data_IF_733921697582
#
_entry.id   IF_733921697582
#
_cell.length_a   1.000
_cell.length_b   1.000
_cell.length_c   1.000
_cell.angle_alpha   90.00
_cell.angle_beta   90.00
_cell.angle_gamma   90.00
#
_symmetry.space_group_name_H-M   'P 1'
#
loop_
_entity.id
_entity.type
_entity.pdbx_description
1 polymer ?
#
# COMPACT_ATOMS: atom_id res chain seq x y z
N UNK A 1 -53.31 11.55 -12.34
CA UNK A 1 -52.25 11.98 -11.40
C UNK A 1 -51.99 10.62 -11.76
N UNK A 2 -50.56 10.40 -12.64
CA UNK A 2 -49.72 9.01 -13.26
C UNK A 2 -49.07 9.03 -12.04
N UNK A 3 -48.88 7.54 -11.71
CA UNK A 3 -48.51 6.50 -11.16
C UNK A 3 -46.64 7.48 -11.33
N UNK A 4 -45.65 8.11 -12.01
CA UNK A 4 -44.86 8.36 -12.62
C UNK A 4 -44.65 9.86 -11.62
N UNK A 5 -45.54 10.39 -11.66
CA UNK A 5 -45.58 12.10 -10.93
C UNK A 5 -45.07 12.20 -9.71
N UNK A 6 -45.48 10.22 -8.87
CA UNK A 6 -44.85 9.84 -7.28
C UNK A 6 -43.33 9.88 -7.50
N UNK A 7 -42.89 9.71 -8.65
CA UNK A 7 -41.48 8.92 -8.53
C UNK A 7 -40.23 10.46 -9.11
N UNK A 8 -41.05 11.30 -9.71
CA UNK A 8 -40.18 12.35 -10.10
C UNK A 8 -40.52 13.48 -8.60
N UNK A 9 -41.15 12.98 -7.59
CA UNK A 9 -41.31 14.04 -6.99
C UNK A 9 -40.62 13.80 -5.67
N UNK A 10 -39.48 12.02 -6.19
CA UNK A 10 -38.97 11.86 -5.14
C UNK A 10 -37.14 11.69 -6.07
N UNK A 11 -37.09 12.12 -7.25
CA UNK A 11 -35.77 12.06 -7.90
C UNK A 11 -34.69 12.48 -6.73
N UNK A 12 -34.89 13.85 -6.26
CA UNK A 12 -33.94 14.31 -5.15
C UNK A 12 -33.12 13.23 -4.38
N UNK A 13 -34.40 11.89 -4.10
CA UNK A 13 -33.59 10.93 -3.42
C UNK A 13 -33.09 10.04 -4.15
N UNK A 14 -32.99 9.91 -5.39
CA UNK A 14 -32.33 8.66 -6.30
C UNK A 14 -30.67 9.86 -5.99
N UNK A 15 -30.92 11.04 -6.42
CA UNK A 15 -29.57 11.74 -6.49
C UNK A 15 -28.63 11.58 -5.24
N UNK A 16 -29.66 12.20 -4.33
CA UNK A 16 -29.08 12.31 -2.70
C UNK A 16 -28.35 10.77 -2.30
N UNK A 17 -29.14 9.04 -2.25
CA UNK A 17 -28.62 7.95 -2.39
C UNK A 17 -27.22 8.10 -2.99
N UNK A 18 -27.28 8.56 -4.71
CA UNK A 18 -26.29 8.63 -5.24
C UNK A 18 -24.83 9.23 -5.23
N UNK A 19 -25.34 10.15 -4.60
CA UNK A 19 -24.00 10.88 -3.73
C UNK A 19 -23.52 10.62 -2.59
N UNK A 20 -24.25 10.09 -1.53
CA UNK A 20 -23.87 9.25 -0.72
C UNK A 20 -22.70 8.01 -1.04
N UNK A 21 -23.71 7.33 -2.31
CA UNK A 21 -23.21 6.14 -2.33
C UNK A 21 -21.30 6.58 -2.94
N UNK A 22 -21.17 7.80 -3.72
CA UNK A 22 -19.87 8.05 -4.63
C UNK A 22 -19.03 8.62 -3.56
N UNK A 23 -19.65 9.18 -2.46
CA UNK A 23 -18.73 9.55 -1.30
C UNK A 23 -18.47 8.36 -0.54
N UNK A 24 -19.08 7.47 -0.55
CA UNK A 24 -18.57 6.35 0.45
C UNK A 24 -17.71 5.29 -0.35
N UNK A 25 -17.88 5.36 -1.80
CA UNK A 25 -16.76 4.86 -2.67
C UNK A 25 -15.21 5.42 -2.93
N UNK A 26 -15.52 6.77 -2.91
CA UNK A 26 -13.84 7.77 -2.49
C UNK A 26 -13.56 7.16 -1.27
N UNK A 27 -13.90 7.18 -0.33
CA UNK A 27 -13.60 7.20 0.92
C UNK A 27 -12.89 5.55 0.91
N UNK A 28 -13.43 4.18 0.53
CA UNK A 28 -13.36 3.30 0.29
C UNK A 28 -12.04 2.88 -0.58
N UNK A 29 -11.83 4.10 -1.78
CA UNK A 29 -10.75 3.93 -2.58
C UNK A 29 -9.29 4.34 -2.01
N UNK A 30 -9.84 5.55 -0.95
CA UNK A 30 -8.65 6.12 -0.44
C UNK A 30 -8.22 5.07 0.78
N UNK A 31 -9.05 3.97 1.18
CA UNK A 31 -8.49 3.27 2.37
C UNK A 31 -8.17 2.51 1.77
N UNK A 32 -8.39 1.73 0.99
CA UNK A 32 -7.52 0.64 -0.14
C UNK A 32 -6.18 1.03 -0.89
N UNK A 33 -6.21 2.17 -0.71
CA UNK A 33 -4.78 2.80 -1.33
C UNK A 33 -3.82 2.91 -0.44
N UNK A 34 -4.30 3.63 0.97
CA UNK A 34 -3.06 3.60 1.79
C UNK A 34 -3.00 2.14 2.05
N UNK A 35 -3.70 1.22 2.45
CA UNK A 35 -3.03 -0.17 2.99
C UNK A 35 -2.22 -0.85 2.00
N UNK A 36 -2.68 -0.63 0.92
CA UNK A 36 -1.49 -1.02 -0.67
C UNK A 36 -0.06 -0.47 -0.09
N UNK A 37 -0.04 0.89 0.06
CA UNK A 37 0.80 1.48 -0.09
C UNK A 37 1.66 1.09 1.12
N UNK A 38 0.99 1.11 2.66
CA UNK A 38 2.02 0.86 3.63
C UNK A 38 2.49 -0.03 3.64
N UNK A 39 1.52 -1.46 2.85
CA UNK A 39 1.65 -2.90 2.94
C UNK A 39 3.05 -3.14 2.41
N UNK A 40 3.51 -2.51 1.29
CA UNK A 40 4.64 -2.73 0.18
C UNK A 40 5.40 -1.95 0.55
N UNK A 41 5.64 -0.96 1.76
CA UNK A 41 6.54 -0.17 2.41
C UNK A 41 6.88 -1.10 2.95
N UNK A 42 6.76 -1.84 4.22
CA UNK A 42 6.94 -2.34 5.18
C UNK A 42 7.53 -3.81 4.41
N UNK A 43 7.16 -4.18 3.23
CA UNK A 43 7.54 -5.89 2.35
C UNK A 43 9.04 -5.39 1.97
N UNK A 44 9.08 -4.40 1.64
CA UNK A 44 10.04 -3.82 0.72
C UNK A 44 11.97 -3.46 1.84
N UNK A 45 11.43 -3.17 3.55
CA UNK A 45 12.26 -2.56 4.27
C UNK A 45 12.44 -4.11 4.94
N UNK A 46 11.64 -5.09 4.59
CA UNK A 46 12.39 -6.21 5.01
C UNK A 46 12.89 -7.21 5.03
N UNK A 47 13.86 -8.17 4.91
CA UNK A 47 14.39 -8.99 4.46
C UNK A 47 13.29 -10.46 3.34
N UNK A 48 14.11 -10.54 2.43
CA UNK A 48 12.70 -11.76 1.67
C UNK A 48 12.54 -12.89 2.36
N UNK A 49 13.57 -13.63 3.55
CA UNK A 49 12.88 -14.42 4.40
C UNK A 49 11.74 -14.29 5.28
N UNK A 50 12.07 -12.75 5.81
CA UNK A 50 10.51 -12.34 7.09
C UNK A 50 9.08 -12.01 6.01
N UNK A 51 9.01 -11.75 4.85
CA UNK A 51 8.40 -11.23 4.46
C UNK A 51 7.07 -12.31 4.37
N UNK A 52 7.01 -13.12 4.46
CA UNK A 52 5.81 -14.18 4.49
C UNK A 52 5.63 -14.31 5.67
N UNK A 53 5.97 -14.32 7.08
CA UNK A 53 5.82 -13.80 8.41
C UNK A 53 5.40 -12.56 8.65
N UNK A 54 5.94 -11.50 8.11
CA UNK A 54 5.36 -9.83 8.62
C UNK A 54 3.78 -10.08 7.52
N UNK A 55 3.60 -10.25 6.25
CA UNK A 55 2.20 -10.82 5.71
C UNK A 55 1.24 -11.21 6.77
N UNK A 56 1.60 -12.53 6.85
CA UNK A 56 0.84 -13.20 8.32
C UNK A 56 0.54 -12.47 9.28
N UNK A 57 1.37 -11.70 9.75
CA UNK A 57 1.30 -10.53 11.29
C UNK A 57 0.29 -9.47 10.70
N UNK A 58 0.00 -9.41 9.65
CA UNK A 58 -0.94 -8.07 9.53
C UNK A 58 -1.65 -8.35 9.29
N UNK A 59 -2.39 -9.67 8.27
CA UNK A 59 -3.53 -10.62 8.80
C UNK A 59 -4.55 -10.85 9.56
N UNK A 60 -3.16 -11.74 11.10
CA UNK A 60 -4.03 -11.65 12.57
C UNK A 60 -4.24 -10.26 12.99
N UNK A 61 -3.39 -9.28 12.86
CA UNK A 61 -3.79 -7.56 12.94
C UNK A 61 -5.26 -7.54 12.29
N UNK A 62 -5.63 -7.66 11.01
CA UNK A 62 -6.94 -7.53 10.66
C UNK A 62 -8.20 -8.67 11.33
N UNK A 63 -7.61 -9.96 11.82
CA UNK A 63 -8.28 -10.52 12.16
C UNK A 63 -9.12 -10.05 13.53
N UNK A 64 -7.94 -9.74 14.40
CA UNK A 64 -8.10 -9.15 15.83
C UNK A 64 -8.92 -7.83 15.60
N UNK A 65 -8.84 -6.95 14.70
CA UNK A 65 -9.54 -6.05 14.42
C UNK A 65 -11.29 -6.14 14.12
N UNK A 66 -11.45 -7.28 13.39
CA UNK A 66 -12.69 -7.85 13.13
C UNK A 66 -13.31 -8.10 14.24
N UNK A 67 -12.90 -8.94 14.78
CA UNK A 67 -13.41 -9.35 15.86
C UNK A 67 -13.92 -8.42 17.25
N UNK A 68 -12.60 -7.64 17.32
CA UNK A 68 -13.49 -6.71 18.43
C UNK A 68 -13.90 -5.69 18.19
N UNK A 69 -13.85 -5.20 16.67
CA UNK A 69 -14.99 -4.11 16.55
C UNK A 69 -16.26 -4.23 17.31
N UNK A 70 -17.54 -5.55 16.74
CA UNK A 70 -19.17 -5.38 17.89
C UNK A 70 -18.47 -5.08 19.08
N UNK A 71 -17.02 -5.88 19.68
CA UNK A 71 -17.08 -5.31 21.46
C UNK A 71 -16.95 -3.91 21.33
N UNK A 72 -16.35 -3.04 20.61
CA UNK A 72 -16.46 -1.55 20.83
C UNK A 72 -17.92 -1.11 19.81
N UNK A 73 -18.22 -1.36 19.38
CA UNK A 73 -19.87 -1.38 18.72
C UNK A 73 -20.84 -1.27 20.34
N UNK A 74 -20.93 -2.46 20.73
CA UNK A 74 -21.67 -2.63 21.95
C UNK A 74 -21.93 -1.57 22.80
N UNK A 75 -20.39 -1.18 23.57
CA UNK A 75 -19.69 -0.07 24.44
C UNK A 75 -20.72 1.28 23.80
N UNK A 76 -19.89 1.54 22.55
CA UNK A 76 -20.50 2.90 22.05
C UNK A 76 -21.18 2.78 21.00
N UNK A 77 -22.50 2.91 21.37
CA UNK A 77 -24.21 2.70 20.68
C UNK A 77 -24.70 3.76 19.59
N UNK A 78 -23.23 4.92 19.89
CA UNK A 78 -23.44 6.73 18.84
C UNK A 78 -22.83 5.96 17.58
N UNK A 79 -23.22 5.92 16.38
CA UNK A 79 -22.77 5.53 15.36
C UNK A 79 -21.57 6.90 15.25
N UNK A 80 -22.32 8.04 15.57
CA UNK A 80 -20.57 8.88 15.30
C UNK A 80 -19.22 8.83 16.15
N UNK A 81 -19.77 8.65 17.48
CA UNK A 81 -18.46 8.29 18.69
C UNK A 81 -17.74 7.18 18.08
N UNK A 82 -18.61 6.00 17.28
CA UNK A 82 -17.96 4.51 17.41
C UNK A 82 -17.14 5.36 15.71
N UNK A 83 -17.41 5.77 14.79
CA UNK A 83 -16.11 6.66 13.64
C UNK A 83 -15.27 7.51 14.19
N UNK A 84 -15.30 8.37 15.56
CA UNK A 84 -14.28 8.54 16.00
C UNK A 84 -13.48 8.07 16.63
N UNK A 85 -13.84 6.80 17.09
CA UNK A 85 -12.86 6.24 18.05
C UNK A 85 -12.19 5.23 17.15
N UNK A 86 -12.72 4.89 16.11
CA UNK A 86 -12.23 4.20 15.11
C UNK A 86 -11.07 4.69 14.31
N UNK A 87 -11.59 6.21 13.87
CA UNK A 87 -10.79 7.45 13.13
C UNK A 87 -9.63 7.68 13.90
N UNK A 88 -9.93 8.11 15.22
CA UNK A 88 -8.44 8.79 15.52
C UNK A 88 -7.62 7.86 16.19
N UNK A 89 -7.40 6.45 16.40
CA UNK A 89 -6.01 5.98 16.30
C UNK A 89 -5.61 6.23 15.25
N UNK A 90 -6.17 5.86 14.20
CA UNK A 90 -5.52 5.85 13.04
C UNK A 90 -4.66 7.99 12.56
N UNK A 91 -5.22 8.29 12.60
CA UNK A 91 -4.81 9.68 12.58
C UNK A 91 -3.51 9.90 13.80
N UNK A 92 -3.52 9.56 14.57
CA UNK A 92 -2.07 9.32 14.99
C UNK A 92 -1.13 8.69 14.75
N UNK A 93 -1.59 7.33 13.80
CA UNK A 93 -0.71 6.87 13.42
C UNK A 93 0.04 7.35 11.97
N UNK A 94 -0.05 8.58 11.50
CA UNK A 94 -0.17 9.52 10.64
C UNK A 94 1.56 9.85 10.98
N UNK A 95 1.57 10.56 12.19
CA UNK A 95 3.19 10.86 12.48
C UNK A 95 4.26 9.60 12.39
N UNK A 96 3.89 8.15 12.22
CA UNK A 96 4.84 7.57 12.08
C UNK A 96 5.39 7.58 11.00
N UNK A 97 4.61 8.21 9.44
CA UNK A 97 5.35 8.46 8.17
C UNK A 97 6.68 9.26 8.19
N UNK A 98 6.70 10.16 9.31
CA UNK A 98 7.81 11.04 9.74
C UNK A 98 9.06 10.15 9.40
N UNK A 99 8.81 9.08 10.90
CA UNK A 99 9.92 8.02 11.61
C UNK A 99 10.24 7.17 10.61
N UNK A 100 9.44 6.74 9.31
CA UNK A 100 9.84 5.48 8.35
C UNK A 100 10.75 6.02 7.44
N UNK A 101 11.43 5.77 7.06
CA UNK A 101 13.00 5.93 6.09
C UNK A 101 12.00 5.42 4.62
N UNK A 102 12.56 6.35 3.36
CA UNK A 102 11.79 6.03 2.10
C UNK A 102 12.56 4.54 1.73
N UNK A 103 11.60 3.79 0.90
CA UNK A 103 11.95 2.28 0.48
C UNK A 103 13.53 2.52 -0.50
N UNK A 104 13.98 1.40 0.07
CA UNK A 104 15.65 1.62 -0.49
C UNK A 104 15.63 1.25 -1.81
N UNK A 105 14.24 0.23 -2.68
CA UNK A 105 14.52 -0.30 -3.54
C UNK A 105 13.87 1.10 -4.49
N UNK A 106 13.33 2.06 -4.10
CA UNK A 106 12.42 3.02 -4.54
C UNK A 106 13.67 3.68 -4.71
N UNK A 107 14.71 4.04 -3.91
CA UNK A 107 15.26 5.29 -3.82
C UNK A 107 16.33 4.84 -4.93
N UNK A 108 16.60 3.32 -5.07
CA UNK A 108 17.58 2.52 -6.43
C UNK A 108 16.99 3.36 -7.71
N UNK A 109 15.51 2.66 -7.69
CA UNK A 109 14.75 3.35 -9.06
C UNK A 109 14.59 4.98 -9.49
N UNK A 110 14.60 4.73 -8.53
CA UNK A 110 14.85 6.71 -8.42
C UNK A 110 16.32 7.56 -8.65
N UNK A 111 17.36 6.78 -8.27
CA UNK A 111 18.84 7.15 -8.51
C UNK A 111 19.22 8.03 -7.45
N UNK A 112 18.63 7.83 -6.41
CA UNK A 112 19.21 8.55 -5.70
C UNK A 112 19.58 8.38 -4.60
N UNK A 113 21.27 8.65 -5.08
CA UNK A 113 22.29 6.78 -4.42
C UNK A 113 23.03 7.65 -3.26
N UNK A 114 22.96 8.64 -2.39
CA UNK A 114 22.87 9.30 -1.72
C UNK A 114 22.23 8.95 -0.18
N UNK A 115 20.64 9.48 -0.80
CA UNK A 115 19.77 8.85 0.21
C UNK A 115 19.70 7.32 0.98
N UNK A 116 19.93 6.71 -0.68
CA UNK A 116 19.71 5.08 -0.64
C UNK A 116 21.12 5.15 0.37
N UNK A 117 22.35 5.19 0.21
CA UNK A 117 23.46 5.20 1.61
C UNK A 117 23.06 5.28 2.43
N UNK A 118 22.65 6.66 3.25
CA UNK A 118 22.11 6.86 4.56
C UNK A 118 21.14 5.91 5.20
N UNK A 119 20.06 5.42 4.32
CA UNK A 119 19.23 4.75 4.51
C UNK A 119 19.20 3.53 5.19
N UNK A 120 20.82 2.55 4.16
CA UNK A 120 21.48 1.13 3.99
C UNK A 120 22.20 0.96 5.07
N UNK A 121 23.32 2.32 5.46
CA UNK A 121 24.12 2.60 6.02
C UNK A 121 23.39 2.78 7.88
N UNK A 122 22.59 3.18 7.91
CA UNK A 122 21.57 3.63 9.38
C UNK A 122 20.72 2.16 9.38
N UNK A 123 20.49 1.17 8.60
CA UNK A 123 20.06 0.09 8.71
C UNK A 123 20.94 -1.00 9.03
N UNK A 124 22.52 -0.73 8.42
CA UNK A 124 23.79 -1.88 8.52
C UNK A 124 23.97 -1.61 10.21
N UNK A 125 24.47 -0.42 10.62
CA UNK A 125 24.50 0.03 11.82
C UNK A 125 24.07 -0.99 13.06
N UNK A 126 22.33 -0.73 12.75
CA UNK A 126 21.30 -1.01 13.94
C UNK A 126 21.34 -3.09 14.25
N UNK A 127 21.64 -3.36 12.73
CA UNK A 127 21.62 -4.89 12.67
C UNK A 127 23.41 -5.79 12.84
N UNK A 128 24.38 -4.74 12.95
CA UNK A 128 25.64 -4.78 13.35
C UNK A 128 26.67 -5.38 12.28
N UNK A 129 25.77 -5.44 11.13
CA UNK A 129 27.07 -5.43 9.67
C UNK A 129 27.99 -4.40 9.68
N UNK A 130 29.34 -5.31 9.28
CA UNK A 130 30.44 -3.97 8.70
C UNK A 130 30.36 -3.26 7.79
N UNK A 131 30.60 -1.91 7.68
CA UNK A 131 30.38 -0.95 7.02
C UNK A 131 30.79 -1.47 5.72
N UNK A 132 32.37 -2.09 5.54
CA UNK A 132 33.11 -2.29 4.20
C UNK A 132 32.34 -2.95 3.26
N UNK A 133 31.60 -4.39 4.21
CA UNK A 133 30.97 -4.84 3.42
C UNK A 133 29.71 -4.78 2.71
N UNK A 134 28.83 -3.64 3.27
CA UNK A 134 27.42 -3.00 2.56
C UNK A 134 27.86 -2.25 1.85
N UNK A 135 28.95 -1.65 2.02
CA UNK A 135 29.31 -0.50 0.44
C UNK A 135 29.98 -1.01 -0.40
N UNK A 136 30.20 -2.00 -0.47
CA UNK A 136 31.11 -3.23 -1.95
C UNK A 136 29.66 -3.86 -2.61
N UNK A 137 28.31 -4.34 -1.38
CA UNK A 137 27.52 -4.71 -1.68
C UNK A 137 26.19 -3.84 -2.49
N UNK A 138 26.58 -2.41 -1.73
CA UNK A 138 25.54 -1.51 -1.82
C UNK A 138 26.16 -1.26 -3.70
N UNK A 139 27.27 -1.10 -3.87
CA UNK A 139 27.59 -0.78 -5.41
C UNK A 139 27.17 -1.39 -6.10
N UNK A 140 26.98 -2.55 -6.37
CA UNK A 140 26.78 -3.74 -7.21
C UNK A 140 25.51 -3.03 -7.48
N UNK A 141 24.30 -3.34 -6.45
CA UNK A 141 23.45 -2.63 -6.50
C UNK A 141 22.97 -1.37 -7.23
N UNK A 142 23.45 -0.62 -7.19
CA UNK A 142 23.64 0.60 -7.78
C UNK A 142 23.54 0.61 -9.59
N UNK A 143 24.92 -0.06 -9.98
CA UNK A 143 25.43 -0.27 -10.96
C UNK A 143 24.40 -0.99 -11.68
N UNK A 144 24.01 -2.26 -10.77
CA UNK A 144 22.68 -3.06 -11.88
C UNK A 144 21.60 -2.78 -11.81
N UNK A 145 20.85 -0.95 -10.98
CA UNK A 145 19.38 -0.18 -11.14
C UNK A 145 20.22 0.62 -12.07
N UNK A 146 21.28 1.16 -12.44
CA UNK A 146 21.41 1.78 -13.37
C UNK A 146 21.44 1.04 -14.89
N UNK A 147 21.93 0.44 -15.23
CA UNK A 147 21.89 -0.39 -16.40
C UNK A 147 20.43 -1.14 -16.55
N UNK A 148 19.52 -1.65 -15.36
CA UNK A 148 17.97 -1.99 -15.71
C UNK A 148 17.15 -0.16 -16.12
N UNK A 149 17.77 0.54 -15.59
CA UNK A 149 16.90 2.01 -15.95
C UNK A 149 17.78 2.35 -17.54
N UNK A 150 18.36 2.04 -17.58
CA UNK A 150 18.96 2.72 -18.92
C UNK A 150 18.30 1.47 -20.27
N UNK A 151 18.33 -0.03 -19.99
CA UNK A 151 17.64 -0.64 -20.75
C UNK A 151 15.59 -0.18 -20.63
N UNK A 152 14.85 0.07 -19.84
CA UNK A 152 13.94 1.00 -19.42
C UNK A 152 13.68 1.71 -20.18
N UNK A 153 14.94 2.52 -20.15
CA UNK A 153 14.36 3.85 -21.30
C UNK A 153 14.28 3.91 -22.45
N UNK A 154 15.13 2.79 -22.53
CA UNK A 154 15.45 2.50 -24.35
C UNK A 154 13.93 1.75 -25.07
N UNK A 155 13.05 1.10 -23.72
CA UNK A 155 11.85 0.70 -23.99
C UNK A 155 10.83 1.36 -23.25
N UNK A 156 9.51 1.66 -24.18
CA UNK A 156 8.31 1.82 -23.55
C UNK A 156 7.49 0.36 -23.59
N UNK A 157 7.74 -0.04 -21.89
CA UNK A 157 6.62 -1.34 -21.39
C UNK A 157 5.26 -0.61 -21.62
N UNK A 158 4.23 -0.85 -22.47
CA UNK A 158 2.86 -1.19 -22.74
C UNK A 158 2.28 -2.39 -21.54
N UNK A 159 0.97 -2.53 -21.06
CA UNK A 159 0.13 -3.23 -20.24
C UNK A 159 0.17 -4.59 -21.62
N UNK A 160 0.11 -4.35 -22.79
CA UNK A 160 -0.14 -5.68 -23.79
C UNK A 160 1.38 -6.59 -23.87
N UNK A 161 2.56 -5.88 -23.57
CA UNK A 161 3.82 -6.37 -23.64
C UNK A 161 3.67 -8.15 -22.08
N UNK A 162 2.38 -7.75 -21.32
CA UNK A 162 2.76 -8.26 -20.45
C UNK A 162 2.58 -10.11 -20.90
N UNK A 163 1.51 -9.86 -22.07
CA UNK A 163 1.08 -10.85 -22.70
C UNK A 163 2.17 -11.39 -24.04
N UNK A 164 3.01 -10.73 -24.23
CA UNK A 164 4.33 -10.89 -25.45
C UNK A 164 4.61 -12.81 -24.93
N UNK A 165 5.34 -12.11 -23.74
CA UNK A 165 6.38 -13.05 -23.48
C UNK A 165 5.89 -14.66 -22.80
N UNK A 166 5.83 -15.97 -23.13
CA UNK A 166 4.79 -17.20 -21.73
C UNK A 166 4.93 -17.15 -21.23
N UNK A 167 6.45 -16.49 -20.03
CA UNK A 167 6.37 -16.43 -18.78
C UNK A 167 5.95 -15.50 -18.21
N UNK A 168 6.04 -14.16 -18.50
CA UNK A 168 5.29 -12.97 -18.44
C UNK A 168 3.45 -13.39 -18.20
N UNK A 169 3.08 -13.82 -19.59
CA UNK A 169 1.52 -14.69 -19.92
C UNK A 169 1.10 -15.17 -18.92
N UNK A 170 2.03 -16.37 -18.62
CA UNK A 170 1.39 -17.12 -17.06
C UNK A 170 1.14 -16.71 -15.94
N UNK A 171 2.62 -16.00 -15.52
CA UNK A 171 2.76 -15.28 -13.99
C UNK A 171 1.42 -14.20 -14.17
N UNK A 172 0.96 -13.60 -15.37
CA UNK A 172 0.00 -12.49 -15.14
C UNK A 172 -1.41 -13.07 -15.25
N UNK A 173 -1.35 -14.25 -16.07
CA UNK A 173 -2.78 -15.23 -15.72
C UNK A 173 -3.13 -15.49 -14.31
N UNK A 174 -1.86 -16.30 -13.52
CA UNK A 174 -1.82 -16.90 -11.89
C UNK A 174 -2.41 -15.95 -10.96
N UNK A 175 -1.58 -14.46 -11.49
CA UNK A 175 -2.08 -13.44 -10.23
C UNK A 175 -3.50 -12.74 -10.67
N UNK A 176 -4.10 -12.78 -11.83
CA UNK A 176 -5.33 -12.14 -12.20
C UNK A 176 -6.20 -13.39 -11.43
N UNK A 177 -5.93 -14.91 -11.55
CA UNK A 177 -6.86 -15.94 -10.81
C UNK A 177 -6.57 -16.45 -9.34
N UNK A 178 -5.70 -15.61 -8.68
CA UNK A 178 -4.97 -15.72 -7.18
C UNK A 178 -5.48 -14.61 -6.24
#
# INVERSE_FOLDING_TARGET
MSVWDLVCDREWLISFSVSIYNVGYLVAVLVFGQFSDSFVILIEMVSPMYRSMVGVAINFGWCLAFISLPGVAWIIRDWFWLQLAVTLPKLLFISVFWVIPESPRWLLIRGEKEVFRRVVLKASKKNGIPADYVDAEMEKLIVKSEDMRITSSESTATVFDLFKTPNLRKNTLILFYN
#
